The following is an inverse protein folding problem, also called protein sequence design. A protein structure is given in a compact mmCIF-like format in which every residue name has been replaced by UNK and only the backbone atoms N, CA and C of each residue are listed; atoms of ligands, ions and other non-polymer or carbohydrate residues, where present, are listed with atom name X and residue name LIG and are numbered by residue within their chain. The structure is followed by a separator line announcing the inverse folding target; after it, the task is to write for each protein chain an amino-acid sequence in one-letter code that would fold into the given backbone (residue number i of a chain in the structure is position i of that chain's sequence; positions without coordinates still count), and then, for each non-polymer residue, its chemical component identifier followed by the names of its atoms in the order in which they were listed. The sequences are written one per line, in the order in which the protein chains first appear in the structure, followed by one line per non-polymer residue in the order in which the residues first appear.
data_IF_052353282833
#
_entry.id   IF_052353282833
#
_cell.length_a   1.000
_cell.length_b   1.000
_cell.length_c   1.000
_cell.angle_alpha   90.00
_cell.angle_beta   90.00
_cell.angle_gamma   90.00
#
_symmetry.space_group_name_H-M   'P 1'
#
loop_
_entity.id
_entity.type
_entity.pdbx_description
1 polymer ?
#
# COMPACT_ATOMS: atom_id res chain seq x y z
N UNK A 1 -34.96 27.37 -27.68
CA UNK A 1 -34.90 25.11 -27.76
C UNK A 1 -34.11 24.89 -28.29
N UNK A 2 -33.05 24.36 -27.91
CA UNK A 2 -31.42 23.30 -27.50
C UNK A 2 -32.72 22.17 -28.94
N UNK A 3 -31.86 21.58 -29.70
CA UNK A 3 -32.10 20.75 -30.55
C UNK A 3 -32.09 19.55 -29.79
N UNK A 4 -32.64 18.33 -30.16
CA UNK A 4 -32.41 17.04 -29.50
C UNK A 4 -30.84 16.68 -29.75
N UNK A 5 -30.30 17.51 -30.76
CA UNK A 5 -29.11 16.86 -31.11
C UNK A 5 -27.93 17.43 -30.27
N UNK A 6 -28.56 18.92 -29.83
CA UNK A 6 -27.37 19.24 -28.75
C UNK A 6 -27.43 18.22 -27.85
N UNK A 7 -28.65 18.48 -27.07
CA UNK A 7 -28.66 17.33 -25.86
C UNK A 7 -28.05 15.83 -26.13
N UNK A 8 -27.91 15.28 -26.97
CA UNK A 8 -27.57 14.09 -27.46
C UNK A 8 -25.77 13.93 -27.78
N UNK A 9 -25.23 15.76 -27.91
CA UNK A 9 -23.71 15.80 -27.85
C UNK A 9 -23.54 16.10 -26.16
N UNK A 10 -24.40 17.07 -25.46
CA UNK A 10 -24.50 16.64 -24.02
C UNK A 10 -24.07 15.84 -23.13
N UNK A 11 -25.26 14.70 -23.74
CA UNK A 11 -24.75 13.26 -22.90
C UNK A 11 -24.10 12.54 -23.04
N UNK A 12 -23.44 12.56 -24.81
CA UNK A 12 -21.86 11.93 -24.89
C UNK A 12 -20.82 12.62 -24.14
N UNK A 13 -20.90 13.71 -23.88
CA UNK A 13 -19.86 14.66 -23.33
C UNK A 13 -19.66 14.49 -21.86
N UNK A 14 -20.89 14.10 -21.01
CA UNK A 14 -21.04 14.15 -20.05
C UNK A 14 -20.65 12.39 -19.55
N UNK A 15 -20.77 12.30 -20.40
CA UNK A 15 -20.82 10.10 -20.01
C UNK A 15 -19.03 10.55 -20.62
N UNK A 16 -18.48 10.36 -20.99
CA UNK A 16 -17.19 10.73 -21.44
C UNK A 16 -16.29 11.51 -20.24
N UNK A 17 -16.83 12.62 -19.46
CA UNK A 17 -16.44 12.90 -18.29
C UNK A 17 -16.39 11.93 -17.11
N UNK A 18 -17.41 11.26 -16.84
CA UNK A 18 -17.98 10.44 -15.65
C UNK A 18 -16.84 9.76 -15.85
N UNK A 19 -16.65 8.68 -17.47
CA UNK A 19 -15.90 7.55 -17.51
C UNK A 19 -14.36 7.95 -17.15
N UNK A 20 -14.01 9.43 -17.49
CA UNK A 20 -12.50 9.69 -17.24
C UNK A 20 -12.86 9.71 -15.98
N UNK A 21 -13.50 10.37 -15.09
CA UNK A 21 -13.45 10.47 -13.88
C UNK A 21 -13.10 9.18 -13.22
N UNK A 22 -14.13 8.15 -13.57
CA UNK A 22 -13.65 6.76 -12.86
C UNK A 22 -12.37 6.00 -12.75
N UNK A 23 -12.06 6.25 -14.30
CA UNK A 23 -10.99 5.64 -14.81
C UNK A 23 -9.30 6.58 -14.01
N UNK A 24 -9.57 7.86 -13.76
CA UNK A 24 -8.97 8.82 -12.73
C UNK A 24 -8.73 7.95 -11.73
N UNK A 25 -9.85 7.89 -10.76
CA UNK A 25 -10.09 7.16 -9.78
C UNK A 25 -9.58 5.78 -9.45
N UNK A 26 -9.97 4.99 -10.34
CA UNK A 26 -9.49 3.53 -10.04
C UNK A 26 -7.73 3.44 -10.73
N UNK A 27 -7.53 4.45 -11.56
CA UNK A 27 -5.91 4.57 -11.57
C UNK A 27 -5.04 5.38 -10.00
N UNK A 28 -5.75 5.76 -9.66
CA UNK A 28 -5.54 6.14 -8.03
C UNK A 28 -5.53 4.74 -7.43
N UNK A 29 -6.93 4.28 -7.11
CA UNK A 29 -6.74 2.72 -6.11
C UNK A 29 -5.52 2.19 -6.60
N UNK A 30 -5.26 1.63 -7.70
CA UNK A 30 -4.35 0.88 -8.45
C UNK A 30 -2.80 1.48 -7.97
N UNK A 31 -2.58 2.65 -8.09
CA UNK A 31 -1.12 3.24 -7.83
C UNK A 31 -1.32 2.65 -5.99
N UNK A 32 -2.17 3.07 -5.24
CA UNK A 32 -2.36 2.73 -3.98
C UNK A 32 -2.01 1.60 -3.22
N UNK A 33 -2.95 0.95 -3.92
CA UNK A 33 -2.45 -0.82 -3.80
C UNK A 33 -1.38 -1.31 -4.14
N UNK A 34 -0.66 -0.85 -5.15
CA UNK A 34 0.97 -0.98 -5.41
C UNK A 34 1.82 -0.70 -4.50
N UNK A 35 1.84 0.60 -4.13
CA UNK A 35 2.47 1.22 -3.51
C UNK A 35 2.26 0.33 -1.80
N UNK A 36 1.18 -0.29 -1.73
CA UNK A 36 0.88 -0.99 -0.48
C UNK A 36 1.64 -2.22 -0.68
N UNK A 37 1.58 -2.79 -1.78
CA UNK A 37 2.44 -4.35 -1.32
C UNK A 37 3.77 -3.76 -1.74
N UNK A 38 4.15 -3.11 -2.29
CA UNK A 38 6.39 -2.98 -2.39
C UNK A 38 6.82 -2.67 -0.70
N UNK A 39 5.57 -1.75 -0.23
CA UNK A 39 6.10 -1.93 1.42
C UNK A 39 5.61 -2.92 1.84
N UNK A 40 4.79 -3.95 1.66
CA UNK A 40 4.94 -5.16 2.64
C UNK A 40 5.71 -6.19 2.10
N UNK A 41 5.98 -5.98 0.51
CA UNK A 41 7.64 -7.00 -0.02
C UNK A 41 8.59 -6.35 1.14
N UNK A 42 8.84 -4.95 1.14
CA UNK A 42 10.04 -4.44 1.99
C UNK A 42 10.16 -5.10 3.27
N UNK A 43 9.33 -5.13 4.05
CA UNK A 43 9.19 -5.28 5.40
C UNK A 43 9.38 -6.63 5.85
N UNK A 44 8.74 -7.91 4.28
CA UNK A 44 8.88 -9.40 4.66
C UNK A 44 10.33 -9.27 4.60
N UNK A 45 11.24 -8.95 2.98
CA UNK A 45 12.59 -9.12 3.21
C UNK A 45 13.51 -8.56 4.08
N UNK A 46 13.17 -7.01 5.22
CA UNK A 46 13.82 -6.99 6.11
C UNK A 46 13.10 -8.32 7.39
N UNK A 47 12.51 -8.66 7.76
CA UNK A 47 11.99 -9.63 8.42
C UNK A 47 12.81 -11.13 7.93
N UNK A 48 13.09 -11.33 6.77
CA UNK A 48 14.33 -12.32 5.93
C UNK A 48 15.48 -11.85 6.68
N UNK A 49 15.81 -11.21 6.20
CA UNK A 49 17.45 -10.74 6.89
C UNK A 49 17.38 -10.28 8.51
N UNK A 50 16.60 -10.47 8.99
CA UNK A 50 16.42 -10.54 11.04
C UNK A 50 16.25 -11.83 11.24
N UNK A 51 15.62 -13.27 10.43
CA UNK A 51 15.68 -13.84 10.30
C UNK A 51 16.99 -14.96 9.92
N UNK A 52 17.57 -14.63 9.02
CA UNK A 52 19.30 -14.85 8.95
C UNK A 52 20.07 -14.94 10.12
N UNK A 53 20.08 -13.37 9.92
CA UNK A 53 20.56 -13.18 11.50
C UNK A 53 20.65 -14.21 12.50
N UNK A 54 19.52 -14.36 13.34
CA UNK A 54 18.63 -15.24 14.15
C UNK A 54 19.59 -16.97 13.95
N UNK A 55 19.25 -16.65 12.62
CA UNK A 55 19.22 -18.48 12.83
C UNK A 55 21.28 -19.05 12.76
N UNK A 56 21.72 -17.65 11.85
CA UNK A 56 23.39 -17.97 12.27
C UNK A 56 23.53 -17.80 13.40
N UNK A 57 23.03 -17.23 14.38
CA UNK A 57 23.21 -16.87 15.28
C UNK A 57 22.71 -18.35 16.51
N UNK A 58 21.79 -18.83 16.06
CA UNK A 58 21.75 -19.57 16.64
C UNK A 58 22.33 -21.16 16.50
N UNK A 59 23.14 -20.70 15.38
CA UNK A 59 23.94 -22.30 14.86
C UNK A 59 25.51 -22.00 15.19
N UNK A 60 25.77 -21.43 15.85
CA UNK A 60 27.23 -21.23 16.43
C UNK A 60 27.19 -22.01 17.70
N UNK A 61 27.25 -23.15 17.79
CA UNK A 61 27.18 -24.16 19.15
C UNK A 61 28.01 -23.21 20.31
N UNK A 62 28.56 -22.07 20.76
CA UNK A 62 29.03 -21.71 21.60
C UNK A 62 28.62 -20.88 22.84
N UNK A 63 28.22 -19.78 22.27
CA UNK A 63 27.52 -18.82 23.79
C UNK A 63 26.20 -18.10 22.72
N UNK A 64 25.18 -18.18 23.43
CA UNK A 64 23.74 -17.77 23.07
C UNK A 64 24.00 -16.07 22.30
N UNK A 65 24.41 -15.60 21.49
CA UNK A 65 24.77 -14.83 20.93
C UNK A 65 23.59 -13.61 21.51
N UNK A 66 23.93 -12.69 22.19
CA UNK A 66 23.14 -11.10 22.39
C UNK A 66 22.13 -10.70 21.11
N UNK A 67 21.69 -11.50 20.35
CA UNK A 67 21.19 -10.53 19.18
C UNK A 67 20.50 -9.55 19.13
N UNK A 68 19.99 -9.08 20.22
CA UNK A 68 19.37 -8.28 20.86
C UNK A 68 20.68 -6.63 20.77
N UNK A 69 22.14 -6.90 21.03
CA UNK A 69 22.40 -5.93 21.10
C UNK A 69 23.18 -5.71 19.61
N UNK A 70 23.19 -6.27 18.70
CA UNK A 70 23.37 -6.47 17.44
C UNK A 70 22.87 -5.04 16.90
N UNK A 71 24.02 -3.92 16.07
CA UNK A 71 23.96 -3.08 15.51
C UNK A 71 23.20 -3.18 14.22
N UNK A 72 23.49 -4.24 13.76
CA UNK A 72 22.73 -4.89 11.77
C UNK A 72 21.17 -5.09 12.67
N UNK A 73 21.05 -5.33 13.75
CA UNK A 73 19.37 -6.03 14.17
C UNK A 73 18.46 -4.59 14.72
N UNK A 74 19.90 -3.76 15.62
CA UNK A 74 18.56 -2.60 15.54
C UNK A 74 18.35 -1.81 14.62
N UNK A 75 19.16 -1.37 13.35
CA UNK A 75 19.06 -1.35 12.25
C UNK A 75 17.88 -1.54 11.23
N UNK A 76 17.73 -3.11 11.49
CA UNK A 76 16.75 -3.60 10.99
C UNK A 76 15.38 -3.86 11.21
N UNK A 77 15.48 -3.17 12.40
CA UNK A 77 13.93 -3.03 13.87
C UNK A 77 14.05 -1.58 13.59
N UNK A 78 14.71 -0.99 13.10
CA UNK A 78 14.30 0.41 13.41
C UNK A 78 13.76 0.34 11.40
N UNK A 79 14.43 0.40 10.91
CA UNK A 79 14.08 0.65 9.60
C UNK A 79 12.55 -0.40 9.58
N UNK A 80 12.52 -1.36 9.70
CA UNK A 80 11.26 -2.22 9.75
C UNK A 80 10.00 -1.26 10.47
N UNK A 81 10.33 -0.28 11.67
CA UNK A 81 9.26 -0.02 12.10
C UNK A 81 9.14 1.31 11.34
N UNK A 82 10.09 2.05 10.58
CA UNK A 82 9.65 3.23 9.41
C UNK A 82 8.95 2.28 8.86
N UNK A 83 9.33 1.41 7.85
CA UNK A 83 8.34 0.97 6.68
C UNK A 83 7.01 0.23 7.36
N UNK A 84 6.66 -0.05 8.36
CA UNK A 84 5.51 -0.29 8.99
C UNK A 84 4.61 1.00 9.56
N UNK A 85 5.34 1.80 9.74
CA UNK A 85 4.51 3.41 10.06
C UNK A 85 4.15 3.85 8.48
N UNK A 86 5.16 3.50 7.55
CA UNK A 86 4.45 4.32 6.13
C UNK A 86 3.67 3.21 5.37
N UNK A 87 3.76 1.94 5.91
CA UNK A 87 2.22 1.03 5.42
C UNK A 87 0.83 1.90 5.98
N UNK A 88 1.14 1.61 7.48
CA UNK A 88 0.17 2.03 7.59
C UNK A 88 -1.00 3.43 7.29
N UNK A 89 0.39 4.54 7.28
CA UNK A 89 -0.12 5.93 6.49
C UNK A 89 -0.82 5.57 5.17
N UNK A 90 -0.28 4.83 4.23
CA UNK A 90 -0.60 3.98 2.89
C UNK A 90 -2.38 3.58 3.32
N UNK A 91 -2.28 3.04 4.19
CA UNK A 91 -3.04 1.83 4.30
C UNK A 91 -4.74 2.68 4.23
N UNK A 92 -4.11 3.73 5.09
CA UNK A 92 -5.14 4.86 5.54
C UNK A 92 -5.65 5.93 4.80
N UNK A 93 -4.63 6.65 3.84
CA UNK A 93 -5.03 6.81 3.09
C UNK A 93 -5.38 6.54 1.62
N UNK A 94 -5.40 5.16 1.23
CA UNK A 94 -6.30 4.33 0.32
C UNK A 94 -7.77 4.27 0.88
N UNK A 95 -7.87 3.79 2.17
CA UNK A 95 -9.46 4.22 2.91
C UNK A 95 -9.54 5.49 2.77
N UNK A 96 -9.17 6.45 2.58
CA UNK A 96 -10.04 7.76 2.61
C UNK A 96 -9.94 8.22 1.38
N UNK A 97 -9.46 7.94 0.15
CA UNK A 97 -9.61 7.47 -1.44
C UNK A 97 -11.16 7.17 -1.33
N UNK A 98 -11.50 6.07 -0.84
CA UNK A 98 -12.06 4.79 -1.01
C UNK A 98 -13.48 5.50 -0.37
N UNK A 99 -13.21 6.49 0.59
CA UNK A 99 -14.55 6.89 1.58
C UNK A 99 -14.87 7.87 0.75
N UNK A 100 -14.10 9.01 0.13
CA UNK A 100 -14.20 10.10 -0.67
C UNK A 100 -15.01 9.78 -2.19
N UNK A 101 -15.27 8.42 -2.44
CA UNK A 101 -15.64 8.14 -3.34
C UNK A 101 -17.00 7.23 -3.39
N UNK A 102 -17.19 7.07 -1.64
CA UNK A 102 -18.40 6.25 -1.57
C UNK A 102 -18.54 5.01 -1.86
N UNK A 103 -17.44 4.13 -1.69
CA UNK A 103 -16.81 2.77 -1.89
C UNK A 103 -16.75 2.06 -0.41
N UNK A 104 -17.39 2.65 0.29
CA UNK A 104 -16.86 2.14 1.66
C UNK A 104 -17.23 0.98 2.20
N UNK A 105 -18.09 0.40 1.49
CA UNK A 105 -18.87 -0.62 1.72
C UNK A 105 -18.77 -2.18 1.37
N UNK A 106 -17.89 -2.41 -0.22
CA UNK A 106 -18.10 -4.11 -0.64
C UNK A 106 -17.08 -5.19 -0.73
N UNK A 107 -15.80 -4.33 -0.15
CA UNK A 107 -15.08 -5.71 -0.31
C UNK A 107 -14.37 -6.47 1.57
N UNK A 108 -15.49 -6.52 2.10
CA UNK A 108 -15.49 -7.61 3.35
C UNK A 108 -16.03 -8.98 3.52
N UNK A 109 -16.06 -9.02 2.25
CA UNK A 109 -16.44 -10.56 1.57
C UNK A 109 -15.58 -11.41 1.21
#
# INVERSE_FOLDING_TARGET
MDSLWDKIKQSVIDSASVAAEKAEYLGRIGRARLDIAETRHAIRDRFADLGGIAYESLKDDGEGADIGSSDAVKDLVGTIGVLETELASREEALNQLRAESGEAAEEDE
#
